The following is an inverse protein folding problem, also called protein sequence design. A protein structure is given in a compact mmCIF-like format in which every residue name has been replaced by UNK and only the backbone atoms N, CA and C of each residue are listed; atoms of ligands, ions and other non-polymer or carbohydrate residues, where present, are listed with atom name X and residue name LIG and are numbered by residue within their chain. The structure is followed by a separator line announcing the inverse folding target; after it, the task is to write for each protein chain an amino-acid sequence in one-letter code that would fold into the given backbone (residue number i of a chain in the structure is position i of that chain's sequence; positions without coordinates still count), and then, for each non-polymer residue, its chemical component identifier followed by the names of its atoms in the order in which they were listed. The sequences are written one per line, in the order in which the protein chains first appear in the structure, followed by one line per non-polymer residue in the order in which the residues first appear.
data_IF_151754760359
#
_entry.id   IF_151754760359
#
_cell.length_a   1.000
_cell.length_b   1.000
_cell.length_c   1.000
_cell.angle_alpha   90.00
_cell.angle_beta   90.00
_cell.angle_gamma   90.00
#
_symmetry.space_group_name_H-M   'P 1'
#
loop_
_entity.id
_entity.type
_entity.pdbx_description
1 polymer ?
#
# COMPACT_ATOMS: atom_id res chain seq x y z
N UNK A 1 -6.12 2.64 23.51
CA UNK A 1 -5.55 3.92 22.99
C UNK A 1 -6.44 4.19 21.64
N UNK A 2 -6.80 5.58 21.30
CA UNK A 2 -7.56 5.93 20.46
C UNK A 2 -6.33 5.96 19.27
N UNK A 3 -6.76 5.03 18.22
CA UNK A 3 -5.79 5.17 16.98
C UNK A 3 -6.21 6.45 16.32
N UNK A 4 -4.84 7.31 16.46
CA UNK A 4 -5.31 8.33 15.64
C UNK A 4 -5.65 8.24 14.20
N UNK A 5 -6.43 8.71 13.67
CA UNK A 5 -6.89 8.92 12.32
C UNK A 5 -5.69 9.45 11.21
N UNK A 6 -5.49 8.30 10.71
CA UNK A 6 -4.08 8.12 9.56
C UNK A 6 -4.84 8.92 8.45
N UNK A 7 -3.89 9.83 7.67
CA UNK A 7 -4.42 10.35 6.60
C UNK A 7 -3.71 10.30 5.69
N UNK A 8 -3.99 9.52 4.74
CA UNK A 8 -2.75 9.39 3.74
C UNK A 8 -3.11 9.96 2.06
N UNK A 9 -1.84 10.49 1.65
CA UNK A 9 -1.47 11.14 0.51
C UNK A 9 -0.94 10.60 -0.09
N UNK A 10 -0.86 10.77 -2.07
CA UNK A 10 -0.23 10.52 -2.79
C UNK A 10 1.57 10.32 -2.22
N UNK A 11 2.00 11.37 -1.98
CA UNK A 11 3.28 11.23 -1.53
C UNK A 11 3.92 10.57 -0.65
N UNK A 12 3.00 9.63 0.33
CA UNK A 12 3.22 8.74 1.11
C UNK A 12 3.64 7.64 0.77
N UNK A 13 4.77 6.85 1.44
CA UNK A 13 5.56 5.83 1.28
C UNK A 13 5.65 4.72 2.64
N UNK A 14 4.99 3.68 1.92
CA UNK A 14 4.88 2.12 3.04
C UNK A 14 6.13 1.32 2.78
N UNK A 15 6.94 1.35 4.33
CA UNK A 15 7.88 -0.24 4.42
C UNK A 15 7.47 -0.99 5.09
N UNK A 16 7.73 -2.09 4.32
CA UNK A 16 7.14 -3.58 4.57
C UNK A 16 8.31 -4.50 4.30
N UNK A 17 8.57 -5.30 5.05
CA UNK A 17 9.20 -6.50 5.40
C UNK A 17 8.99 -7.81 4.56
N UNK A 18 7.66 -8.10 4.22
CA UNK A 18 6.96 -8.70 3.90
C UNK A 18 6.08 -9.37 2.72
N UNK A 19 6.03 -8.77 1.69
CA UNK A 19 5.09 -9.06 0.56
C UNK A 19 5.02 -9.95 -0.55
N UNK A 20 4.35 -10.32 -1.08
CA UNK A 20 4.70 -11.73 -1.95
C UNK A 20 4.10 -10.57 -3.75
N UNK A 21 4.52 -10.13 -4.29
CA UNK A 21 4.44 -9.67 -5.62
C UNK A 21 4.30 -10.56 -6.71
N UNK A 22 3.67 -9.89 -7.73
CA UNK A 22 3.58 -10.18 -9.31
C UNK A 22 3.70 -9.53 -10.37
N UNK A 23 4.39 -9.98 -11.20
CA UNK A 23 4.93 -9.28 -12.50
C UNK A 23 3.33 -8.62 -13.54
N UNK A 24 2.89 -7.67 -13.53
CA UNK A 24 2.03 -7.12 -14.07
C UNK A 24 2.20 -6.17 -15.46
N UNK A 25 1.52 -6.32 -16.75
CA UNK A 25 2.12 -5.47 -17.98
C UNK A 25 0.79 -4.48 -17.80
N UNK A 26 1.39 -3.23 -17.54
CA UNK A 26 0.77 -1.82 -17.59
C UNK A 26 0.93 -0.67 -18.34
N UNK A 27 0.12 0.31 -18.70
CA UNK A 27 0.30 1.41 -19.59
C UNK A 27 0.22 2.55 -19.17
N UNK A 28 1.24 3.23 -18.95
CA UNK A 28 1.20 4.98 -18.20
C UNK A 28 2.10 5.69 -19.09
N UNK A 29 1.20 6.98 -18.95
CA UNK A 29 1.83 8.01 -20.55
C UNK A 29 1.93 7.46 -21.61
N UNK A 30 1.31 6.03 -22.38
CA UNK A 30 1.30 5.78 -23.59
C UNK A 30 2.26 4.95 -23.83
N UNK A 31 3.08 4.29 -22.37
CA UNK A 31 4.72 3.44 -22.71
C UNK A 31 4.25 1.98 -21.96
N UNK A 32 3.89 0.82 -22.42
CA UNK A 32 3.63 -0.24 -22.02
C UNK A 32 5.34 -0.78 -21.39
N UNK A 33 4.49 -1.04 -20.17
CA UNK A 33 5.85 -1.01 -19.21
C UNK A 33 5.56 -2.78 -18.08
N UNK A 34 6.51 -3.03 -17.50
CA UNK A 34 6.79 -4.67 -16.41
C UNK A 34 6.31 -3.54 -15.29
N UNK A 35 5.42 -4.03 -14.36
CA UNK A 35 5.35 -3.53 -12.97
C UNK A 35 5.58 -4.69 -12.05
N UNK A 36 6.28 -4.47 -10.76
CA UNK A 36 5.61 -5.71 -9.42
C UNK A 36 4.59 -5.18 -9.00
N UNK A 37 3.78 -5.69 -8.74
CA UNK A 37 2.63 -5.30 -7.76
C UNK A 37 2.56 -6.25 -6.70
N UNK A 38 2.24 -5.40 -5.40
CA UNK A 38 1.86 -6.30 -3.93
C UNK A 38 0.45 -7.06 -4.22
N UNK A 39 0.45 -8.44 -3.77
CA UNK A 39 -0.55 -8.93 -3.94
C UNK A 39 -1.06 -9.36 -2.70
N UNK A 40 -0.27 -9.82 -1.78
CA UNK A 40 -0.74 -9.73 -0.12
C UNK A 40 0.74 -9.41 0.41
N UNK A 41 0.44 -8.52 2.01
CA UNK A 41 1.35 -8.30 2.89
C UNK A 41 1.15 -9.49 3.78
N UNK A 42 2.27 -10.39 4.20
CA UNK A 42 2.32 -10.83 5.45
C UNK A 42 3.03 -10.71 6.47
N UNK A 43 3.95 -9.70 6.70
CA UNK A 43 4.73 -9.10 7.96
C UNK A 43 4.41 -7.77 8.11
N UNK A 44 5.14 -7.20 9.56
CA UNK A 44 4.61 -5.56 9.42
C UNK A 44 4.73 -4.72 8.36
N UNK A 45 4.12 -3.83 8.50
CA UNK A 45 3.68 -2.45 7.59
C UNK A 45 3.83 -1.25 8.43
N UNK A 46 4.83 -0.66 7.83
CA UNK A 46 5.48 0.74 8.57
C UNK A 46 5.03 2.25 7.58
N UNK A 47 4.70 2.62 8.30
CA UNK A 47 4.25 4.20 7.69
C UNK A 47 4.98 5.32 8.95
N UNK A 48 5.86 5.84 8.15
CA UNK A 48 6.77 7.15 9.34
C UNK A 48 7.53 6.52 10.71
N UNK A 49 7.27 5.16 10.01
CA UNK A 49 8.18 4.41 11.49
C UNK A 49 7.07 3.86 12.55
N UNK A 50 6.04 4.17 12.02
CA UNK A 50 4.47 3.60 12.62
C UNK A 50 4.29 2.46 11.99
N UNK A 51 3.85 1.13 12.99
CA UNK A 51 3.43 -0.03 12.67
C UNK A 51 2.06 0.45 12.42
N UNK A 52 1.59 -0.10 10.77
CA UNK A 52 0.07 -0.53 10.61
C UNK A 52 -0.02 -1.68 9.87
N UNK A 53 -1.74 -1.79 9.81
CA UNK A 53 -2.46 -2.55 8.53
C UNK A 53 -2.80 -2.09 7.65
N UNK A 54 -2.84 -2.71 6.89
CA UNK A 54 -2.89 -2.11 5.24
C UNK A 54 -3.73 -2.88 4.57
N UNK A 55 -4.71 -2.25 3.52
CA UNK A 55 -4.83 -3.56 2.36
C UNK A 55 -4.31 -3.17 1.40
N UNK A 56 -4.19 -4.31 0.35
CA UNK A 56 -3.36 -4.28 -0.91
C UNK A 56 -4.17 -3.79 -2.14
N UNK A 57 -5.19 -3.37 -1.88
CA UNK A 57 -5.71 -2.29 -2.90
C UNK A 57 -7.72 -2.10 -2.53
N UNK A 58 -7.63 -0.63 -2.84
CA UNK A 58 -9.21 -0.38 -2.58
C UNK A 58 -9.35 0.80 -3.49
N UNK A 59 -11.20 1.03 -3.65
CA UNK A 59 -11.33 1.80 -4.81
C UNK A 59 -11.17 3.63 -4.11
N UNK A 60 -10.49 3.66 -2.70
CA UNK A 60 -10.15 5.20 -2.68
C UNK A 60 -9.09 4.94 -1.89
N UNK A 61 -8.47 6.03 -1.88
CA UNK A 61 -6.74 6.41 -0.77
C UNK A 61 -7.30 5.62 0.70
N UNK A 62 -8.35 6.39 1.21
CA UNK A 62 -8.92 6.52 2.59
C UNK A 62 -8.94 5.07 3.04
N UNK A 63 -9.44 3.98 2.02
CA UNK A 63 -9.73 2.64 2.11
C UNK A 63 -8.18 1.90 1.97
N UNK A 64 -7.19 2.41 1.90
CA UNK A 64 -5.99 1.69 2.29
C UNK A 64 -5.75 1.33 3.20
N UNK A 65 -6.39 1.85 4.29
CA UNK A 65 -6.29 1.53 5.68
C UNK A 65 -7.68 0.94 6.13
N UNK A 66 -7.63 -0.18 7.36
CA UNK A 66 -8.89 -0.03 7.37
C UNK A 66 -9.38 0.85 8.77
N UNK A 67 -10.31 0.81 8.50
CA UNK A 67 -10.97 1.48 9.63
C UNK A 67 -11.61 0.80 10.92
N UNK A 68 -11.13 1.30 11.90
CA UNK A 68 -11.77 0.69 12.97
C UNK A 68 -13.20 0.93 13.25
#
# INVERSE_FOLDING_TARGET
MKKEKINLTESDSLFTIGAFIKPVKVTINDEEQWRWIVTSFEDQTFLNGSELEVYEYANKLEYLIPSE
#
